data_IF_820020766686
#
_entry.id   IF_820020766686
#
_cell.length_a   1.000
_cell.length_b   1.000
_cell.length_c   1.000
_cell.angle_alpha   90.00
_cell.angle_beta   90.00
_cell.angle_gamma   90.00
#
_symmetry.space_group_name_H-M   'P 1'
#
loop_
_entity.id
_entity.type
_entity.pdbx_description
1 polymer ?
#
# COMPACT_ATOMS: atom_id res chain seq x y z
N UNK A 1 45.98 12.77 23.55
CA UNK A 1 44.96 12.90 22.78
C UNK A 1 44.29 12.63 21.46
N UNK A 2 44.15 11.31 21.54
CA UNK A 2 44.33 9.96 20.00
C UNK A 2 43.06 10.37 19.05
N UNK A 3 43.75 11.58 17.43
CA UNK A 3 42.97 11.49 16.53
C UNK A 3 43.10 10.11 15.80
N UNK A 4 41.28 9.70 15.88
CA UNK A 4 40.53 8.51 15.29
C UNK A 4 40.52 9.12 13.37
N UNK A 5 41.16 8.06 12.67
CA UNK A 5 41.03 9.03 11.13
C UNK A 5 39.74 8.77 11.00
N UNK A 6 39.12 9.93 9.87
CA UNK A 6 37.93 10.28 9.57
C UNK A 6 38.03 8.90 8.23
N UNK A 7 38.93 8.12 7.91
CA UNK A 7 38.82 7.71 6.81
C UNK A 7 37.79 6.60 7.39
N UNK A 8 37.30 5.79 8.52
CA UNK A 8 36.78 4.74 8.82
C UNK A 8 35.03 5.25 9.11
N UNK A 9 35.23 6.75 9.20
CA UNK A 9 33.63 6.81 8.67
C UNK A 9 33.05 7.60 7.85
N UNK A 10 33.95 7.54 6.79
CA UNK A 10 33.64 7.72 5.17
C UNK A 10 32.99 5.98 4.52
N UNK A 11 34.08 5.00 4.87
CA UNK A 11 33.42 3.88 4.29
C UNK A 11 32.18 3.40 5.00
N UNK A 12 32.49 3.91 6.56
CA UNK A 12 30.98 3.43 7.05
C UNK A 12 30.08 3.89 6.64
N UNK A 13 30.07 5.40 6.41
CA UNK A 13 28.62 6.04 5.40
C UNK A 13 28.91 5.57 4.36
N UNK A 14 29.98 5.26 3.32
CA UNK A 14 29.76 4.86 2.05
C UNK A 14 28.56 3.63 2.15
N UNK A 15 29.50 2.14 2.56
CA UNK A 15 28.89 0.91 2.92
C UNK A 15 27.57 1.15 3.36
N UNK A 16 27.04 1.86 4.29
CA UNK A 16 26.13 2.35 4.86
C UNK A 16 24.84 2.56 3.66
N UNK A 17 25.32 3.98 2.94
CA UNK A 17 24.80 4.61 1.55
C UNK A 17 24.77 3.28 0.76
N UNK A 18 25.80 2.82 0.29
CA UNK A 18 25.14 1.85 -0.81
C UNK A 18 23.89 0.41 -0.58
N UNK A 19 24.54 0.02 0.96
CA UNK A 19 23.60 -0.73 1.84
C UNK A 19 21.83 -0.37 1.74
N UNK A 20 21.76 0.93 1.88
CA UNK A 20 20.26 1.34 2.02
C UNK A 20 20.07 1.82 0.76
N UNK A 21 20.87 2.04 -0.28
CA UNK A 21 20.54 2.57 -1.70
C UNK A 21 19.69 0.98 -2.57
N UNK A 22 20.23 -0.02 -2.04
CA UNK A 22 20.02 -1.18 -2.36
C UNK A 22 18.56 -1.64 -1.55
N UNK A 23 18.33 -1.14 -0.77
CA UNK A 23 16.92 -1.94 0.02
C UNK A 23 15.66 -0.78 0.19
N UNK A 24 15.41 0.47 -0.89
CA UNK A 24 14.47 0.68 -1.22
C UNK A 24 13.22 0.17 -0.90
N UNK A 25 12.27 0.36 -0.44
CA UNK A 25 10.98 0.03 -0.70
C UNK A 25 9.86 1.07 -0.95
N UNK A 26 9.15 0.71 -2.03
CA UNK A 26 7.98 1.78 -2.39
C UNK A 26 6.71 1.53 -2.78
N UNK A 27 5.69 2.04 -1.67
CA UNK A 27 3.98 1.32 -1.58
C UNK A 27 3.79 2.76 -1.86
N UNK A 28 2.30 2.69 -1.78
CA UNK A 28 1.45 4.13 -1.48
C UNK A 28 0.01 3.35 -1.94
N UNK A 29 -0.75 4.20 -1.12
CA UNK A 29 -2.33 3.97 -1.37
C UNK A 29 -3.19 5.40 -2.03
N UNK A 30 -4.22 5.02 -2.58
CA UNK A 30 -4.95 6.45 -3.69
C UNK A 30 -5.55 6.91 -2.19
N UNK A 31 -5.71 8.20 -2.31
CA UNK A 31 -6.57 8.63 -1.52
C UNK A 31 -8.09 8.87 -1.92
N UNK A 32 -8.80 8.05 -1.86
CA UNK A 32 -10.54 7.70 -2.60
C UNK A 32 -11.40 7.39 -1.05
N UNK A 33 -10.67 7.50 -0.02
CA UNK A 33 -11.55 7.57 1.21
C UNK A 33 -10.12 6.94 2.68
N UNK A 34 -10.55 6.67 3.48
CA UNK A 34 -9.73 6.20 4.97
C UNK A 34 -9.35 5.50 4.52
N UNK A 35 -8.55 4.28 4.97
CA UNK A 35 -7.97 2.92 4.97
C UNK A 35 -8.98 2.08 6.24
N UNK A 36 -9.39 1.02 5.59
CA UNK A 36 -9.89 0.28 6.43
C UNK A 36 -8.86 -1.52 6.59
N UNK A 37 -9.38 -1.94 7.47
CA UNK A 37 -8.72 -3.17 7.96
C UNK A 37 -8.01 -4.12 6.81
N UNK A 38 -8.79 -3.72 5.55
CA UNK A 38 -8.41 -5.27 4.45
C UNK A 38 -7.07 -3.84 3.84
N UNK A 39 -6.74 -3.11 3.70
CA UNK A 39 -5.47 -2.33 3.65
C UNK A 39 -4.28 -2.68 4.82
N UNK A 40 -4.84 -2.74 5.69
CA UNK A 40 -4.21 -2.79 7.29
C UNK A 40 -3.41 -4.42 6.49
N UNK A 41 -4.08 -5.13 6.89
CA UNK A 41 -3.70 -6.38 7.17
C UNK A 41 -3.14 -7.05 5.29
N UNK A 42 -3.75 -6.59 3.99
CA UNK A 42 -3.45 -7.09 3.30
C UNK A 42 -1.82 -6.43 2.88
N UNK A 43 -1.43 -5.07 3.63
CA UNK A 43 -0.22 -4.57 3.40
C UNK A 43 0.26 -3.57 4.20
N UNK A 44 -1.03 -2.60 4.87
CA UNK A 44 0.22 -1.27 5.90
C UNK A 44 1.09 -2.57 7.11
N UNK A 45 0.49 -3.60 7.75
CA UNK A 45 0.73 -4.36 8.60
C UNK A 45 2.47 -4.71 8.22
N UNK A 46 2.58 -5.10 7.12
CA UNK A 46 3.90 -5.74 6.38
C UNK A 46 4.93 -4.54 6.36
N UNK A 47 4.57 -3.38 5.84
CA UNK A 47 5.33 -2.16 5.69
C UNK A 47 5.93 -1.96 7.01
N UNK A 48 4.92 -1.73 7.74
CA UNK A 48 5.26 -1.55 9.26
C UNK A 48 5.93 -2.28 9.67
N UNK A 49 6.14 -3.61 9.99
CA UNK A 49 7.20 -5.01 9.90
C UNK A 49 8.03 -4.44 9.19
N UNK A 50 8.34 -3.96 7.88
CA UNK A 50 9.61 -3.83 7.06
C UNK A 50 10.22 -2.66 7.21
N UNK A 51 9.60 -1.54 8.12
CA UNK A 51 9.81 -0.10 8.97
C UNK A 51 11.06 -0.44 10.24
N UNK A 52 10.34 -1.42 10.92
CA UNK A 52 10.58 -1.89 12.19
C UNK A 52 12.14 -2.87 12.15
N UNK A 53 12.21 -3.41 10.95
CA UNK A 53 14.12 -4.36 10.86
C UNK A 53 14.99 -3.49 10.74
N UNK A 54 15.14 -1.90 10.45
CA UNK A 54 15.89 -0.83 9.82
C UNK A 54 16.73 -1.21 9.11
N UNK A 55 16.05 -2.44 8.05
CA UNK A 55 16.44 -3.27 7.03
C UNK A 55 16.59 -1.92 5.85
N UNK A 56 15.46 -1.41 5.84
CA UNK A 56 14.62 -1.01 4.34
C UNK A 56 14.65 0.80 4.48
N UNK A 57 14.55 1.32 3.37
CA UNK A 57 14.57 2.62 3.24
C UNK A 57 12.71 2.66 2.81
N UNK A 58 11.51 3.04 3.51
CA UNK A 58 10.36 3.43 2.92
C UNK A 58 10.34 4.60 2.56
N UNK A 59 9.64 4.50 1.04
CA UNK A 59 8.48 5.70 0.71
C UNK A 59 7.08 5.47 0.44
N UNK A 60 6.15 6.22 1.38
CA UNK A 60 5.08 5.85 1.42
C UNK A 60 4.53 6.83 0.60
N UNK A 61 3.60 6.57 -0.48
CA UNK A 61 3.10 7.74 -1.33
C UNK A 61 1.48 7.45 -1.46
N UNK A 62 0.89 8.67 -1.30
CA UNK A 62 -0.09 9.11 -1.04
C UNK A 62 -0.07 9.14 -2.90
N UNK A 63 -1.20 8.31 -3.86
CA UNK A 63 -0.99 8.15 -4.88
C UNK A 63 -2.10 8.78 -5.96
N UNK A 64 -2.42 10.45 -5.69
CA UNK A 64 -3.17 11.22 -5.67
C UNK A 64 -3.57 11.26 -7.40
N UNK A 65 -2.30 11.17 -8.15
CA UNK A 65 -2.90 11.06 -9.52
C UNK A 65 -3.34 10.25 -10.20
N UNK A 66 -2.71 8.65 -9.46
CA UNK A 66 -3.22 7.57 -9.96
C UNK A 66 -4.57 7.39 -9.29
N UNK A 67 -5.17 7.78 -8.05
CA UNK A 67 -6.55 8.40 -8.04
C UNK A 67 -7.34 8.92 -8.93
N UNK A 68 -6.72 9.93 -9.62
CA UNK A 68 -7.73 10.88 -10.52
C UNK A 68 -7.96 10.11 -11.66
N UNK A 69 -7.35 9.10 -12.43
CA UNK A 69 -7.59 8.20 -13.38
C UNK A 69 -8.84 7.62 -13.36
N UNK A 70 -9.48 7.62 -11.88
CA UNK A 70 -11.12 7.05 -12.04
C UNK A 70 -11.78 7.67 -11.30
N UNK A 71 -11.52 8.96 -10.84
CA UNK A 71 -11.96 10.23 -10.38
C UNK A 71 -11.98 11.68 -11.04
N UNK A 72 -11.81 11.58 -11.83
CA UNK A 72 -11.25 13.07 -12.78
C UNK A 72 -12.86 14.04 -12.45
N UNK A 73 -13.91 13.59 -12.60
CA UNK A 73 -15.12 14.34 -12.39
C UNK A 73 -15.65 14.49 -10.66
N UNK A 74 -14.61 13.75 -9.38
CA UNK A 74 -14.80 14.47 -8.29
C UNK A 74 -13.41 14.66 -7.94
N UNK A 75 -12.45 15.76 -8.14
CA UNK A 75 -10.98 15.50 -7.68
C UNK A 75 -11.39 16.04 -6.08
N UNK A 76 -12.47 16.63 -5.19
CA UNK A 76 -12.33 17.12 -3.89
C UNK A 76 -12.70 16.17 -3.45
N UNK A 77 -13.08 14.54 -4.00
CA UNK A 77 -13.19 13.66 -3.01
C UNK A 77 -11.57 13.13 -2.61
N UNK A 78 -10.64 13.37 -3.82
CA UNK A 78 -8.95 12.76 -3.26
C UNK A 78 -8.76 13.99 -2.53
N UNK A 79 -8.84 15.42 -2.81
CA UNK A 79 -8.02 15.96 -2.01
C UNK A 79 -8.98 15.76 -0.50
N UNK A 80 -9.66 15.67 -0.29
CA UNK A 80 -10.48 15.58 1.36
C UNK A 80 -9.83 14.17 2.12
N UNK A 81 -8.97 13.28 1.19
CA UNK A 81 -8.50 12.00 1.68
C UNK A 81 -7.36 12.52 2.02
N UNK A 82 -6.57 13.18 1.15
CA UNK A 82 -4.92 13.32 1.81
C UNK A 82 -4.44 12.79 3.37
N UNK A 83 -5.31 14.04 4.19
CA UNK A 83 -5.19 13.71 5.29
C UNK A 83 -5.06 12.80 5.98
N UNK A 84 -6.95 12.27 5.63
CA UNK A 84 -7.02 11.23 6.07
C UNK A 84 -5.89 9.84 5.98
N UNK A 85 -5.90 9.69 5.01
CA UNK A 85 -4.66 7.99 4.79
C UNK A 85 -3.20 8.83 5.34
N UNK A 86 -3.22 9.83 5.16
CA UNK A 86 -1.86 10.04 6.28
C UNK A 86 -2.21 10.03 7.61
N UNK A 87 -2.50 10.55 8.04
CA UNK A 87 -3.20 10.30 9.39
C UNK A 87 -3.23 8.26 9.74
N UNK A 88 -3.77 7.91 8.43
CA UNK A 88 -4.11 6.23 9.22
C UNK A 88 -2.67 5.24 8.93
N UNK A 89 -1.88 6.03 7.84
CA UNK A 89 -0.21 5.62 7.91
C UNK A 89 0.12 5.78 9.36
N UNK A 90 0.30 6.93 10.03
CA UNK A 90 0.38 7.14 11.11
C UNK A 90 0.37 5.97 12.24
N UNK A 91 -1.39 6.04 12.14
CA UNK A 91 -1.85 5.10 13.09
C UNK A 91 -1.41 4.08 12.79
N UNK A 92 -1.27 3.23 11.93
CA UNK A 92 -0.68 2.12 11.68
C UNK A 92 0.51 1.73 12.38
N UNK A 93 1.49 2.75 12.64
CA UNK A 93 2.46 2.81 13.04
C UNK A 93 3.99 3.19 11.82
N UNK A 94 3.53 4.05 10.99
CA UNK A 94 4.78 4.43 10.61
C UNK A 94 5.18 5.68 10.81
N UNK A 95 6.24 5.76 11.02
CA UNK A 95 6.97 7.15 11.60
C UNK A 95 7.55 7.64 10.51
N UNK A 96 7.63 9.13 10.82
CA UNK A 96 8.38 10.36 9.58
C UNK A 96 9.95 9.95 10.34
N UNK A 97 10.60 9.52 11.19
CA UNK A 97 12.10 9.24 11.35
C UNK A 97 12.80 8.28 10.27
N UNK A 98 11.90 6.91 10.37
CA UNK A 98 11.90 5.97 9.38
C UNK A 98 11.69 5.59 7.99
N UNK A 99 10.14 6.49 7.55
CA UNK A 99 9.62 6.91 6.79
C UNK A 99 9.50 8.14 6.02
N UNK A 100 9.91 7.90 4.55
CA UNK A 100 9.79 9.51 3.29
C UNK A 100 8.10 8.62 3.07
N UNK A 101 7.02 9.68 3.93
CA UNK A 101 6.18 10.51 3.18
C UNK A 101 5.61 11.23 2.02
N UNK A 102 5.17 10.98 0.70
CA UNK A 102 5.10 12.06 -0.30
C UNK A 102 3.65 11.69 -0.79
N UNK A 103 3.72 12.96 -1.63
CA UNK A 103 2.59 13.50 -2.42
C UNK A 103 2.88 13.22 -3.78
N UNK A 104 2.37 12.34 -4.88
CA UNK A 104 2.50 11.99 -5.99
C UNK A 104 2.33 13.16 -6.94
N UNK A 105 1.30 13.67 -7.12
CA UNK A 105 1.20 15.53 -7.45
C UNK A 105 2.59 16.23 -7.53
N UNK A 106 3.03 15.76 -6.25
CA UNK A 106 3.95 17.25 -6.48
C UNK A 106 6.15 16.38 -7.12
N UNK A 107 5.89 15.53 -7.14
CA UNK A 107 7.15 14.73 -7.94
C UNK A 107 7.61 15.09 -9.68
N UNK A 108 8.10 16.38 -9.82
CA UNK A 108 7.82 16.45 -10.97
C UNK A 108 8.39 15.01 -11.82
N UNK A 109 9.57 14.62 -11.49
CA UNK A 109 10.29 13.42 -12.46
C UNK A 109 8.82 12.15 -12.34
N UNK A 110 7.89 12.26 -11.98
CA UNK A 110 6.76 11.50 -12.01
C UNK A 110 5.75 11.88 -13.01
N UNK A 111 5.81 13.04 -13.55
CA UNK A 111 5.69 13.17 -14.97
C UNK A 111 6.57 13.44 -16.25
N UNK A 112 7.78 13.64 -15.63
CA UNK A 112 8.58 13.53 -16.89
C UNK A 112 9.19 12.05 -17.60
N UNK A 113 9.59 11.15 -16.57
CA UNK A 113 9.50 9.33 -17.25
C UNK A 113 8.77 8.92 -17.60
N UNK A 114 7.47 8.84 -17.32
CA UNK A 114 6.44 8.53 -17.94
C UNK A 114 6.64 8.78 -19.47
N UNK A 115 6.61 9.97 -19.97
CA UNK A 115 6.84 10.52 -21.34
C UNK A 115 7.99 9.33 -21.85
N UNK A 116 9.33 9.49 -20.99
CA UNK A 116 10.36 8.72 -21.63
C UNK A 116 9.92 6.99 -22.00
N UNK A 117 9.19 6.29 -20.76
CA UNK A 117 8.84 4.73 -20.88
C UNK A 117 8.04 4.94 -21.98
N UNK A 118 6.73 5.88 -22.46
CA UNK A 118 6.01 5.67 -23.24
C UNK A 118 6.06 5.37 -24.92
N UNK A 119 7.71 5.63 -24.92
CA UNK A 119 8.70 5.26 -26.20
C UNK A 119 8.79 3.28 -26.40
N UNK A 120 8.72 3.11 -24.95
CA UNK A 120 9.64 1.81 -25.22
C UNK A 120 8.49 0.62 -24.78
N UNK A 121 7.02 0.73 -24.81
CA UNK A 121 5.83 0.29 -24.74
C UNK A 121 5.24 0.62 -25.23
N UNK A 122 4.29 -0.74 -26.40
CA UNK A 122 3.03 -0.54 -26.93
C UNK A 122 1.88 -0.61 -26.92
N UNK A 123 0.98 -0.28 -27.26
CA UNK A 123 -0.48 -0.61 -26.93
C UNK A 123 -1.09 -1.77 -26.90
N UNK A 124 -0.32 -2.03 -27.66
CA UNK A 124 -0.91 -4.14 -27.44
C UNK A 124 -0.55 -4.31 -26.72
N UNK A 125 0.71 -4.32 -26.09
CA UNK A 125 1.74 -4.59 -24.73
C UNK A 125 0.40 -4.41 -23.64
N UNK A 126 0.15 -3.22 -23.32
CA UNK A 126 -0.64 -2.71 -22.36
C UNK A 126 -1.78 -3.27 -22.07
N UNK A 127 -2.89 -3.37 -23.75
CA UNK A 127 -4.22 -4.00 -23.72
C UNK A 127 -4.03 -5.44 -22.92
N UNK A 128 -3.23 -6.24 -23.61
CA UNK A 128 -2.64 -7.20 -23.00
C UNK A 128 -2.69 -7.77 -21.45
N UNK A 129 -2.42 -6.31 -20.69
CA UNK A 129 -2.01 -6.49 -19.46
C UNK A 129 -3.71 -7.17 -18.40
N UNK A 130 -3.16 -8.28 -17.61
CA UNK A 130 -4.39 -9.08 -16.96
C UNK A 130 -5.85 -8.35 -16.21
N UNK A 131 -4.39 -6.92 -15.40
CA UNK A 131 -5.06 -6.25 -14.32
C UNK A 131 -6.37 -5.13 -15.16
N UNK A 132 -5.59 -4.88 -16.14
CA UNK A 132 -6.20 -3.70 -17.05
C UNK A 132 -7.21 -4.10 -17.75
N UNK A 133 -7.18 -5.52 -18.46
CA UNK A 133 -8.64 -6.19 -18.97
C UNK A 133 -9.76 -6.43 -17.77
N UNK A 134 -9.12 -6.64 -16.93
CA UNK A 134 -10.29 -7.71 -15.75
C UNK A 134 -11.20 -5.92 -14.87
N UNK A 135 -10.27 -4.78 -15.28
CA UNK A 135 -10.90 -3.57 -14.65
C UNK A 135 -11.18 -2.43 -15.56
N UNK A 136 -10.93 -2.56 -17.45
CA UNK A 136 -11.81 -2.08 -18.34
C UNK A 136 -13.13 -3.13 -18.05
N UNK A 137 -13.26 -4.12 -17.51
CA UNK A 137 -15.09 -5.20 -17.95
C UNK A 137 -15.37 -4.43 -16.41
N UNK A 138 -15.00 -4.31 -15.50
CA UNK A 138 -15.52 -4.17 -14.27
C UNK A 138 -15.88 -2.77 -14.09
N UNK A 139 -15.23 -1.72 -14.60
CA UNK A 139 -15.44 -0.49 -14.63
C UNK A 139 -16.59 0.09 -15.75
N UNK A 140 -16.66 -1.25 -17.29
CA UNK A 140 -17.84 -0.43 -18.27
C UNK A 140 -17.26 0.24 -18.85
N UNK A 141 -16.03 0.60 -18.86
CA UNK A 141 -15.28 1.17 -19.84
C UNK A 141 -15.11 0.83 -22.01
N UNK A 142 -15.91 -0.47 -21.97
CA UNK A 142 -15.73 -1.14 -23.31
C UNK A 142 -15.62 0.13 -24.55
N UNK A 143 -16.40 0.76 -24.62
CA UNK A 143 -16.56 1.73 -25.24
C UNK A 143 -15.64 3.06 -25.43
N UNK A 144 -15.14 3.46 -24.00
CA UNK A 144 -14.56 4.48 -24.31
C UNK A 144 -13.68 4.27 -22.91
N UNK A 145 -12.22 4.33 -22.90
CA UNK A 145 -11.25 4.21 -22.49
C UNK A 145 -10.59 5.37 -22.01
N UNK A 146 -10.63 5.48 -20.79
CA UNK A 146 -9.44 7.28 -20.84
C UNK A 146 -8.08 6.80 -21.22
N UNK A 147 -7.17 7.97 -21.89
CA UNK A 147 -5.82 7.49 -22.05
C UNK A 147 -4.81 7.58 -20.86
N UNK A 148 -5.32 8.05 -19.71
CA UNK A 148 -4.60 8.52 -18.12
C UNK A 148 -5.29 6.61 -17.90
N UNK A 149 -6.32 5.89 -17.73
CA UNK A 149 -6.71 4.87 -17.55
C UNK A 149 -5.75 3.65 -17.90
N UNK A 150 -5.34 4.21 -19.84
CA UNK A 150 -4.19 2.96 -20.56
C UNK A 150 -3.31 3.49 -20.33
N UNK A 151 -2.95 4.38 -19.71
CA UNK A 151 -1.65 4.34 -20.06
C UNK A 151 -0.95 4.22 -18.39
N UNK A 152 -1.54 4.11 -17.23
CA UNK A 152 -1.21 4.39 -16.12
C UNK A 152 -0.61 3.22 -15.42
N UNK A 153 0.22 2.06 -15.97
CA UNK A 153 0.75 0.52 -15.44
C UNK A 153 2.68 1.79 -16.14
N UNK A 154 2.27 2.54 -17.00
CA UNK A 154 3.48 3.39 -17.16
C UNK A 154 4.38 4.83 -16.22
N UNK A 155 2.81 5.13 -15.58
CA UNK A 155 3.15 5.74 -14.48
C UNK A 155 3.66 4.86 -13.49
N UNK A 156 2.92 3.82 -13.13
CA UNK A 156 2.80 3.06 -11.88
C UNK A 156 4.70 2.36 -12.30
N UNK A 157 5.24 2.23 -13.12
CA UNK A 157 6.59 2.27 -13.59
C UNK A 157 7.55 3.22 -13.26
N UNK A 158 7.34 3.98 -13.22
CA UNK A 158 7.44 5.70 -12.96
C UNK A 158 8.06 5.99 -11.87
N UNK A 159 6.65 5.68 -10.83
CA UNK A 159 6.71 6.05 -9.43
C UNK A 159 7.66 5.15 -8.89
N UNK A 160 7.73 3.81 -9.34
CA UNK A 160 9.25 2.66 -8.63
C UNK A 160 10.22 3.19 -8.88
N UNK A 161 10.84 3.12 -10.23
CA UNK A 161 11.99 3.44 -10.46
C UNK A 161 12.08 5.30 -10.62
N UNK A 162 11.74 5.80 -10.06
CA UNK A 162 11.96 7.29 -9.83
C UNK A 162 12.72 7.28 -8.44
N UNK A 163 12.44 6.22 -7.48
CA UNK A 163 13.47 6.25 -6.38
C UNK A 163 14.10 4.99 -6.24
N UNK A 164 14.42 4.81 -7.78
CA UNK A 164 15.48 3.21 -8.00
C UNK A 164 14.84 1.92 -6.48
N UNK A 165 13.69 1.70 -6.40
CA UNK A 165 12.73 0.98 -5.24
C UNK A 165 13.17 -0.20 -6.09
N UNK A 166 13.75 -1.47 -5.10
CA UNK A 166 13.81 -2.43 -5.43
C UNK A 166 12.67 -3.43 -4.85
N UNK A 167 11.71 -3.43 -3.81
CA UNK A 167 11.15 -3.83 -3.23
C UNK A 167 9.77 -3.60 -3.16
N UNK A 168 8.50 -3.46 -3.46
CA UNK A 168 7.29 -3.19 -3.95
C UNK A 168 6.34 -4.20 -2.94
N UNK A 169 6.10 -4.10 -1.95
CA UNK A 169 4.66 -4.49 -1.37
C UNK A 169 3.71 -4.60 -2.03
N UNK A 170 3.12 -5.62 -2.01
CA UNK A 170 1.74 -5.83 -3.64
C UNK A 170 1.22 -6.68 -2.51
N UNK A 171 -0.25 -6.67 -3.63
CA UNK A 171 -1.18 -7.97 -3.30
C UNK A 171 -0.57 -8.55 -4.61
N UNK A 172 -1.52 -10.19 -5.01
CA UNK A 172 -1.07 -10.60 -6.08
C UNK A 172 -1.80 -9.92 -7.27
N UNK A 173 -2.70 -9.39 -7.13
CA UNK A 173 -3.73 -8.86 -8.24
C UNK A 173 -2.95 -7.54 -9.17
N UNK A 174 -1.79 -6.96 -7.93
CA UNK A 174 -0.59 -6.06 -8.76
C UNK A 174 0.65 -6.78 -9.40
N UNK A 175 0.74 -8.28 -9.10
CA UNK A 175 1.74 -9.16 -10.08
C UNK A 175 2.11 -8.33 -11.44
N UNK A 176 0.99 -8.45 -12.27
CA UNK A 176 1.20 -7.77 -13.60
C UNK A 176 1.94 -6.68 -13.82
N UNK A 177 1.30 -5.89 -12.73
CA UNK A 177 1.71 -3.97 -13.06
C UNK A 177 3.47 -4.01 -12.84
N UNK A 178 3.76 -4.93 -11.78
CA UNK A 178 5.23 -4.84 -11.82
C UNK A 178 6.08 -5.77 -12.68
N UNK A 179 5.72 -6.71 -13.34
CA UNK A 179 5.83 -7.56 -14.79
C UNK A 179 5.90 -6.33 -15.48
N UNK A 180 5.09 -5.33 -16.10
CA UNK A 180 5.00 -3.76 -16.89
C UNK A 180 6.30 -3.08 -16.51
N UNK A 181 6.38 -3.19 -14.92
CA UNK A 181 7.58 -2.67 -15.09
C UNK A 181 9.41 -2.87 -15.04
N UNK A 182 8.64 -4.35 -14.84
CA UNK A 182 10.36 -5.25 -15.23
C UNK A 182 10.90 -4.86 -16.50
N UNK A 183 9.72 -5.06 -17.49
CA UNK A 183 10.06 -5.14 -19.14
C UNK A 183 10.40 -3.59 -19.57
N UNK A 184 9.53 -2.57 -18.81
CA UNK A 184 10.14 -1.04 -19.05
C UNK A 184 11.82 -1.01 -18.28
N UNK A 185 12.16 -1.04 -17.11
CA UNK A 185 13.54 -1.02 -17.10
C UNK A 185 14.30 -2.03 -17.65
N UNK A 186 14.01 -3.72 -17.98
CA UNK A 186 14.72 -3.86 -19.08
C UNK A 186 15.17 -3.45 -20.44
N UNK A 187 13.87 -2.92 -21.14
CA UNK A 187 13.84 -2.37 -22.22
C UNK A 187 14.66 -0.77 -21.85
N UNK A 188 14.59 -0.03 -21.25
CA UNK A 188 15.24 1.13 -21.13
C UNK A 188 16.57 0.98 -20.61
N UNK A 189 16.99 -0.11 -20.15
CA UNK A 189 18.37 -0.21 -20.17
C UNK A 189 19.26 -0.81 -20.80
N UNK A 190 18.38 -1.87 -21.74
CA UNK A 190 19.10 -1.95 -23.39
C UNK A 190 19.59 -1.37 -24.23
N UNK A 191 18.39 -0.61 -24.12
CA UNK A 191 18.08 0.45 -25.50
C UNK A 191 19.18 1.52 -25.44
N UNK A 192 19.34 1.94 -24.58
CA UNK A 192 20.34 3.16 -24.08
C UNK A 192 21.38 2.60 -23.61
N UNK A 193 21.44 1.37 -23.32
CA UNK A 193 23.07 0.41 -22.90
C UNK A 193 23.48 0.99 -21.33
N UNK A 194 22.66 1.01 -20.83
CA UNK A 194 23.16 1.64 -19.33
C UNK A 194 22.46 0.56 -18.12
N UNK A 195 22.74 0.77 -17.18
CA UNK A 195 22.18 0.33 -16.02
C UNK A 195 21.76 1.12 -14.28
N UNK A 196 21.09 1.97 -15.29
CA UNK A 196 20.16 3.19 -14.25
C UNK A 196 19.17 2.62 -13.18
N UNK A 197 18.33 2.52 -14.22
CA UNK A 197 17.00 1.45 -13.76
C UNK A 197 17.20 0.02 -12.87
N UNK A 198 16.40 0.28 -11.70
CA UNK A 198 16.37 -1.32 -10.52
C UNK A 198 15.17 -2.00 -11.17
N UNK A 199 15.09 -3.11 -11.82
CA UNK A 199 14.19 -4.00 -11.78
C UNK A 199 13.66 -4.72 -10.07
N UNK A 200 12.26 -4.02 -10.10
CA UNK A 200 11.48 -4.22 -8.60
C UNK A 200 11.21 -5.40 -8.63
N UNK A 201 11.16 -6.01 -7.24
CA UNK A 201 10.95 -7.21 -6.39
C UNK A 201 9.52 -7.09 -5.86
N UNK A 202 8.07 -8.24 -5.96
CA UNK A 202 7.35 -8.30 -5.38
C UNK A 202 7.81 -8.10 -3.33
N UNK A 203 7.20 -7.61 -2.94
CA UNK A 203 7.12 -8.51 -1.46
C UNK A 203 5.21 -8.98 -1.13
N UNK A 204 5.41 -10.12 -0.95
CA UNK A 204 3.82 -10.70 -0.54
C UNK A 204 3.47 -10.63 0.49
N UNK A 205 2.58 -10.62 1.23
CA UNK A 205 1.80 -11.10 2.54
C UNK A 205 2.17 -12.68 3.08
N UNK A 206 2.73 -12.38 3.87
CA UNK A 206 3.55 -14.38 4.63
C UNK A 206 2.14 -14.91 4.44
N UNK A 207 0.85 -14.58 4.31
CA UNK A 207 -0.36 -15.69 4.63
C UNK A 207 -1.46 -15.03 3.96
N UNK A 208 -1.90 -16.75 3.49
CA UNK A 208 -2.90 -16.57 2.49
C UNK A 208 -4.49 -15.77 3.25
N UNK A 209 -4.50 -16.32 4.39
CA UNK A 209 -5.83 -15.94 5.18
C UNK A 209 -6.14 -14.45 5.51
N UNK A 210 -4.42 -13.54 4.85
CA UNK A 210 -4.53 -12.02 5.44
C UNK A 210 -4.73 -11.46 3.87
N UNK A 211 -4.89 -12.16 2.95
CA UNK A 211 -4.85 -11.74 1.55
C UNK A 211 -6.33 -11.28 1.07
N UNK A 212 -7.33 -12.06 1.69
CA UNK A 212 -8.83 -11.32 1.33
C UNK A 212 -9.59 -11.38 2.63
N UNK A 213 -9.59 -10.03 3.38
CA UNK A 213 -10.43 -9.80 4.58
C UNK A 213 -11.95 -9.20 3.42
N UNK A 214 -13.00 -10.19 3.98
CA UNK A 214 -13.99 -10.00 3.43
C UNK A 214 -14.85 -8.91 4.16
N UNK A 215 -15.93 -8.44 3.18
CA UNK A 215 -16.85 -7.33 3.94
C UNK A 215 -17.29 -7.57 5.01
N UNK A 216 -17.93 -7.10 5.98
CA UNK A 216 -19.29 -7.26 7.15
C UNK A 216 -19.87 -7.64 6.43
N UNK A 217 -20.50 -7.76 4.65
CA UNK A 217 -21.82 -8.56 4.38
C UNK A 217 -21.34 -9.96 3.58
N UNK A 218 -19.73 -10.45 3.92
CA UNK A 218 -19.80 -11.83 3.95
C UNK A 218 -19.71 -12.47 2.32
N UNK A 219 -19.79 -10.99 1.39
CA UNK A 219 -20.12 -11.70 0.07
C UNK A 219 -19.22 -11.49 -0.62
N UNK A 220 -18.46 -10.56 -0.44
CA UNK A 220 -17.22 -9.68 -1.80
C UNK A 220 -16.37 -9.02 -0.57
N UNK A 221 -14.98 -8.75 -0.99
CA UNK A 221 -13.78 -8.13 -0.72
C UNK A 221 -14.21 -6.91 -0.23
N UNK A 222 -14.05 -6.63 1.08
CA UNK A 222 -14.04 -5.08 1.45
C UNK A 222 -13.83 -4.23 1.18
N UNK A 223 -14.00 -3.40 0.69
CA UNK A 223 -14.22 -2.35 -0.52
C UNK A 223 -15.18 -0.84 -0.05
N UNK A 224 -14.50 0.71 0.00
CA UNK A 224 -15.11 1.58 0.60
C UNK A 224 -16.92 1.79 -0.60
N UNK A 225 -16.63 1.47 -1.53
CA UNK A 225 -18.01 1.47 -3.05
C UNK A 225 -19.22 0.54 -2.18
N UNK A 226 -18.80 -0.60 -1.69
CA UNK A 226 -20.02 -1.48 -1.26
C UNK A 226 -20.07 -0.95 -0.01
N UNK A 227 -19.51 -0.56 1.35
CA UNK A 227 -19.93 0.55 2.31
C UNK A 227 -19.48 -0.92 3.08
N UNK A 228 -19.21 -1.92 3.17
CA UNK A 228 -18.64 -3.26 4.09
C UNK A 228 -17.41 -3.39 4.79
N UNK A 229 -16.67 -1.71 5.07
CA UNK A 229 -15.77 -2.21 5.63
C UNK A 229 -15.63 -1.48 7.10
N UNK A 230 -14.68 -2.32 7.80
CA UNK A 230 -14.27 -1.56 9.22
C UNK A 230 -13.07 -0.46 8.50
N UNK A 231 -13.36 0.47 9.01
CA UNK A 231 -12.38 1.40 8.39
C UNK A 231 -11.51 1.76 10.34
N UNK A 232 -9.83 2.25 9.93
CA UNK A 232 -8.72 2.35 11.34
C UNK A 232 -9.20 3.48 11.73
N UNK A 233 -9.93 4.23 11.16
CA UNK A 233 -10.24 5.38 11.78
C UNK A 233 -12.35 5.49 12.65
N UNK A 234 -12.56 3.82 12.49
CA UNK A 234 -13.80 3.84 13.19
C UNK A 234 -13.68 3.92 14.49
N UNK A 235 -14.70 5.08 15.55
CA UNK A 235 -14.89 4.81 16.89
C UNK A 235 -15.08 2.98 17.47
N UNK A 236 -15.16 3.26 18.56
CA UNK A 236 -16.11 1.76 19.09
C UNK A 236 -17.16 1.41 19.15
N UNK A 237 -18.04 2.21 19.37
CA UNK A 237 -19.34 2.36 18.71
C UNK A 237 -19.46 2.08 17.53
N UNK A 238 -19.59 2.57 16.38
CA UNK A 238 -18.94 2.33 15.15
C UNK A 238 -18.50 1.19 14.64
N UNK A 239 -17.28 0.66 15.01
CA UNK A 239 -16.79 -1.21 15.34
C UNK A 239 -18.07 -1.73 15.72
N UNK A 240 -18.44 -1.61 17.10
CA UNK A 240 -19.40 -2.81 17.23
C UNK A 240 -20.76 -2.84 16.52
N UNK A 241 -21.09 -1.63 15.93
CA UNK A 241 -22.38 -1.81 15.35
C UNK A 241 -22.32 -2.69 13.97
N UNK A 242 -20.86 -2.11 13.57
CA UNK A 242 -21.11 -3.07 12.29
C UNK A 242 -20.62 -4.53 12.58
N UNK A 243 -19.69 -5.11 13.47
CA UNK A 243 -19.75 -6.01 13.98
C UNK A 243 -21.13 -6.86 14.03
N UNK A 244 -22.10 -6.29 15.12
CA UNK A 244 -23.09 -6.65 15.55
C UNK A 244 -24.03 -7.10 13.84
N UNK A 245 -23.86 -6.17 13.21
CA UNK A 245 -24.44 -6.35 11.55
C UNK A 245 -24.42 -7.37 10.84
N UNK A 246 -22.93 -7.80 11.04
CA UNK A 246 -21.96 -8.72 9.85
C UNK A 246 -22.98 -9.75 9.34
N UNK A 247 -22.60 -10.51 8.34
CA UNK A 247 -23.48 -11.39 7.88
C UNK A 247 -23.32 -12.34 8.95
N UNK A 248 -24.52 -13.34 8.79
CA UNK A 248 -24.35 -14.71 9.58
C UNK A 248 -24.92 -15.42 9.02
N UNK A 249 -24.52 -17.18 9.22
CA UNK A 249 -25.30 -18.12 8.26
C UNK A 249 -26.82 -18.26 8.34
N UNK A 250 -27.80 -18.53 7.34
CA UNK A 250 -28.94 -17.92 7.39
C UNK A 250 -29.62 -19.43 7.62
N UNK A 251 -28.68 -20.50 7.82
CA UNK A 251 -28.91 -21.89 7.91
C UNK A 251 -29.15 -22.13 9.47
N UNK A 252 -28.26 -21.51 10.51
CA UNK A 252 -28.34 -21.48 11.85
C UNK A 252 -29.32 -20.34 12.47
N UNK A 253 -30.76 -21.16 12.00
CA UNK A 253 -31.63 -20.41 12.78
C UNK A 253 -31.90 -20.09 14.52
N UNK A 254 -31.76 -21.25 15.10
CA UNK A 254 -31.63 -21.50 16.34
C UNK A 254 -30.31 -22.27 16.86
N UNK A 255 -29.99 -22.05 17.98
CA UNK A 255 -28.92 -21.98 18.69
C UNK A 255 -28.38 -23.69 18.60
N UNK A 256 -29.77 -24.51 18.16
CA UNK A 256 -28.85 -26.05 18.05
C UNK A 256 -29.33 -26.59 16.86
N UNK A 257 -29.20 -25.52 15.87
CA UNK A 257 -29.17 -25.78 14.64
C UNK A 257 -27.57 -26.04 14.22
N UNK A 258 -26.94 -26.82 13.45
CA UNK A 258 -25.58 -26.70 12.59
C UNK A 258 -25.25 -25.44 12.25
N UNK A 259 -24.34 -24.63 12.51
CA UNK A 259 -24.07 -23.73 11.55
C UNK A 259 -22.95 -24.19 10.69
N UNK A 260 -22.36 -22.97 9.85
CA UNK A 260 -21.26 -23.61 8.42
C UNK A 260 -19.88 -22.16 9.50
N UNK A 261 -19.12 -22.48 9.88
CA UNK A 261 -18.08 -21.48 9.83
C UNK A 261 -17.25 -20.83 7.86
N UNK A 262 -17.22 -21.60 6.99
CA UNK A 262 -16.40 -21.20 6.00
C UNK A 262 -17.08 -20.30 5.55
N UNK A 263 -16.47 -19.57 4.91
CA UNK A 263 -17.00 -17.97 4.12
C UNK A 263 -18.31 -17.29 5.16
N UNK A 264 -17.92 -17.81 6.30
CA UNK A 264 -18.88 -16.69 7.60
C UNK A 264 -17.55 -15.84 7.83
N UNK A 265 -18.21 -14.33 8.11
CA UNK A 265 -17.08 -13.09 8.21
C UNK A 265 -16.63 -13.17 9.62
N UNK A 266 -17.42 -13.41 10.56
CA UNK A 266 -17.33 -13.64 11.51
C UNK A 266 -16.06 -14.10 12.22
N UNK A 267 -15.93 -15.93 11.71
CA UNK A 267 -14.61 -16.80 11.85
C UNK A 267 -13.87 -16.19 10.96
N UNK A 268 -14.21 -15.37 9.75
CA UNK A 268 -12.72 -15.30 9.27
C UNK A 268 -12.25 -14.33 9.58
N UNK A 269 -12.56 -13.13 10.05
CA UNK A 269 -12.13 -12.14 11.24
C UNK A 269 -11.38 -12.53 12.80
N UNK A 270 -11.99 -13.27 13.26
CA UNK A 270 -12.24 -14.46 14.24
C UNK A 270 -10.31 -14.92 14.10
N UNK A 271 -10.34 -15.95 12.61
CA UNK A 271 -9.05 -16.27 12.25
C UNK A 271 -7.71 -14.80 11.90
N UNK A 272 -7.93 -14.18 11.53
CA UNK A 272 -7.22 -12.90 11.11
C UNK A 272 -6.57 -12.28 12.32
N UNK A 273 -7.56 -12.02 13.30
CA UNK A 273 -6.86 -11.28 14.18
C UNK A 273 -7.32 -11.60 16.14
N UNK A 274 -7.61 -13.55 16.46
CA UNK A 274 -7.68 -13.75 17.62
C UNK A 274 -6.30 -14.35 17.38
N UNK A 275 -6.19 -14.79 19.32
CA UNK A 275 -5.06 -15.43 19.69
C UNK A 275 -6.19 -16.11 20.66
N UNK A 276 -5.05 -17.16 20.99
CA UNK A 276 -5.73 -18.32 22.36
C UNK A 276 -5.57 -17.66 23.49
N UNK A 277 -5.01 -16.51 23.87
CA UNK A 277 -4.91 -15.28 24.71
C UNK A 277 -6.49 -14.83 24.78
N UNK A 278 -6.87 -14.30 23.81
CA UNK A 278 -8.16 -13.76 24.05
C UNK A 278 -9.26 -14.66 24.15
N UNK A 279 -9.06 -15.96 24.00
CA UNK A 279 -10.21 -16.89 24.40
C UNK A 279 -10.18 -17.23 26.05
N UNK A 280 -9.13 -16.94 26.47
CA UNK A 280 -8.65 -16.82 28.10
C UNK A 280 -9.27 -16.04 28.57
N UNK A 281 -9.23 -14.52 28.15
CA UNK A 281 -9.78 -13.05 28.66
C UNK A 281 -11.36 -13.17 28.38
N UNK A 282 -11.34 -13.91 27.09
CA UNK A 282 -12.69 -12.80 26.86
C UNK A 282 -14.12 -14.09 26.66
N UNK A 283 -13.69 -15.77 26.69
CA UNK A 283 -14.54 -16.19 26.18
C UNK A 283 -13.89 -17.95 26.78
N UNK A 284 -13.02 -17.70 28.33
CA UNK A 284 -12.49 -19.03 28.96
C UNK A 284 -13.02 -20.38 28.51
N UNK A 285 -14.43 -20.70 28.34
CA UNK A 285 -14.97 -21.63 27.84
C UNK A 285 -14.25 -22.72 26.70
N UNK A 286 -13.59 -21.94 26.05
CA UNK A 286 -13.06 -22.56 24.73
C UNK A 286 -11.47 -22.06 24.87
N UNK A 287 -10.95 -23.28 24.61
CA UNK A 287 -9.55 -23.22 24.95
C UNK A 287 -8.85 -22.14 23.44
N UNK A 288 -9.24 -22.35 21.90
CA UNK A 288 -9.41 -22.11 21.08
C UNK A 288 -9.91 -21.57 20.34
N UNK A 289 -9.98 -20.86 18.55
CA UNK A 289 -11.01 -20.83 17.90
C UNK A 289 -11.69 -22.25 17.22
N UNK A 290 -10.52 -23.22 16.92
CA UNK A 290 -10.63 -24.54 16.41
C UNK A 290 -11.85 -24.97 17.55
N UNK A 291 -11.83 -25.28 18.73
CA UNK A 291 -12.74 -25.50 19.19
C UNK A 291 -14.13 -25.21 19.44
N UNK A 292 -14.09 -23.50 19.41
CA UNK A 292 -15.15 -22.87 19.28
C UNK A 292 -16.04 -23.20 17.91
N UNK A 293 -15.37 -23.37 16.63
CA UNK A 293 -15.61 -23.52 15.27
C UNK A 293 -16.52 -25.13 15.54
N UNK A 294 -16.07 -26.12 16.05
CA UNK A 294 -16.76 -27.25 16.15
C UNK A 294 -17.73 -27.47 17.08
N UNK A 295 -17.60 -26.46 17.96
CA UNK A 295 -18.96 -26.22 18.81
C UNK A 295 -20.08 -25.45 17.59
N UNK A 296 -20.06 -24.42 16.75
CA UNK A 296 -20.55 -23.61 16.26
C UNK A 296 -21.06 -25.03 15.07
N UNK A 297 -21.05 -25.62 14.61
CA UNK A 297 -20.54 -26.64 13.84
C UNK A 297 -21.80 -27.43 14.06
N UNK A 298 -21.62 -28.17 15.27
CA UNK A 298 -22.63 -28.97 15.42
C UNK A 298 -23.81 -28.80 16.18
N UNK A 299 -23.84 -26.90 16.30
CA UNK A 299 -24.84 -26.54 16.76
C UNK A 299 -24.51 -26.86 18.49
N UNK A 300 -25.41 -25.36 19.32
CA UNK A 300 -25.40 -24.79 20.88
C UNK A 300 -24.70 -24.01 20.76
N UNK A 301 -24.35 -23.33 19.98
CA UNK A 301 -23.73 -21.99 20.22
C UNK A 301 -23.95 -21.08 19.05
N UNK A 302 -24.48 -19.69 19.61
CA UNK A 302 -25.38 -18.72 19.37
C UNK A 302 -24.81 -17.68 18.22
N UNK A 303 -24.81 -16.85 17.40
CA UNK A 303 -24.38 -16.43 16.69
C UNK A 303 -23.73 -14.86 17.10
N UNK A 304 -24.59 -14.80 18.05
CA UNK A 304 -24.58 -13.29 19.03
C UNK A 304 -23.37 -13.13 20.20
N UNK A 305 -23.13 -14.70 20.36
CA UNK A 305 -21.90 -15.05 21.42
C UNK A 305 -21.02 -15.14 20.58
N UNK A 306 -19.83 -15.62 19.31
CA UNK A 306 -19.36 -15.37 18.51
C UNK A 306 -18.96 -13.55 17.93
N UNK A 307 -19.66 -13.21 17.65
CA UNK A 307 -19.72 -11.65 17.53
C UNK A 307 -19.64 -10.79 18.36
N UNK A 308 -19.68 -10.97 19.92
CA UNK A 308 -19.19 -10.47 21.17
C UNK A 308 -17.62 -10.50 21.28
N UNK A 309 -17.47 -11.95 20.62
CA UNK A 309 -16.33 -12.27 20.95
C UNK A 309 -15.02 -11.55 20.01
N UNK A 310 -15.51 -11.64 18.66
CA UNK A 310 -15.21 -10.74 17.78
C UNK A 310 -14.79 -9.19 18.21
N UNK A 311 -16.05 -8.71 18.80
CA UNK A 311 -15.84 -7.22 19.07
C UNK A 311 -15.06 -7.37 20.01
N UNK A 312 -14.55 -7.91 21.38
CA UNK A 312 -13.64 -8.07 22.28
C UNK A 312 -12.38 -7.37 21.36
N UNK A 313 -12.45 -8.63 20.42
CA UNK A 313 -10.94 -9.10 20.09
C UNK A 313 -10.56 -7.24 19.36
N UNK A 314 -11.34 -7.10 18.54
CA UNK A 314 -11.58 -6.05 17.37
C UNK A 314 -11.27 -4.46 17.75
N UNK A 315 -11.92 -4.65 19.64
CA UNK A 315 -11.89 -3.38 20.19
C UNK A 315 -9.89 -3.44 20.56
N UNK A 316 -9.52 -4.45 21.54
CA UNK A 316 -8.49 -4.50 21.53
C UNK A 316 -7.44 -4.35 20.83
N UNK A 317 -7.18 -5.17 19.26
CA UNK A 317 -6.44 -4.84 18.58
C UNK A 317 -6.94 -3.80 17.99
N UNK A 318 -7.63 -2.78 17.82
CA UNK A 318 -8.20 -1.23 17.11
C UNK A 318 -7.59 -0.43 18.28
N UNK A 319 -7.79 -0.48 19.73
CA UNK A 319 -7.26 0.82 20.36
C UNK A 319 -5.79 1.53 20.46
N UNK A 320 -4.89 0.48 20.28
CA UNK A 320 -3.70 1.34 19.94
C UNK A 320 -3.56 1.85 18.80
N UNK A 321 -4.09 1.74 18.03
CA UNK A 321 -4.45 2.17 16.47
C UNK A 321 -4.92 3.72 16.25
N UNK A 322 -6.57 3.53 16.58
CA UNK A 322 -6.79 4.58 17.25
C UNK A 322 -6.40 5.75 18.09
N UNK A 323 -5.89 5.48 19.31
CA UNK A 323 -4.97 5.94 20.09
C UNK A 323 -3.62 6.81 19.30
N UNK A 324 -2.61 6.38 18.29
CA UNK A 324 -1.83 6.87 17.72
C UNK A 324 -2.43 7.83 16.63
N UNK A 325 -3.71 7.33 15.86
CA UNK A 325 -4.46 8.58 15.86
C UNK A 325 -4.94 9.49 15.91
N UNK A 326 -5.79 9.45 17.41
CA UNK A 326 -5.79 10.96 17.67
C UNK A 326 -5.23 11.21 18.41
N UNK A 327 -4.03 10.58 18.86
CA UNK A 327 -3.21 11.92 18.84
C UNK A 327 -2.35 12.89 18.05
N UNK A 328 -2.17 12.14 16.77
CA UNK A 328 -1.54 12.73 15.31
C UNK A 328 -2.76 13.83 14.60
N UNK A 329 -3.43 13.77 15.20
CA UNK A 329 -5.17 14.19 14.57
C UNK A 329 -5.24 15.47 15.50
N UNK A 330 -4.62 16.04 17.02
CA UNK A 330 -4.61 17.09 17.78
C UNK A 330 -3.24 18.16 17.20
N UNK A 331 -2.43 17.64 16.33
CA UNK A 331 -1.76 18.38 15.41
C UNK A 331 -1.78 18.33 14.01
N UNK A 332 -2.63 18.91 13.51
CA UNK A 332 -2.86 17.99 11.66
C UNK A 332 -1.69 19.33 11.20
N UNK A 333 -1.33 20.34 11.87
CA UNK A 333 0.03 21.27 11.19
C UNK A 333 1.16 20.62 11.30
N UNK A 334 1.45 19.79 11.92
CA UNK A 334 2.77 18.96 12.16
C UNK A 334 2.64 17.80 11.54
N UNK A 335 1.19 17.26 11.17
CA UNK A 335 1.08 16.05 10.24
C UNK A 335 1.48 16.77 8.52
N UNK A 336 1.04 17.75 8.38
CA UNK A 336 1.05 18.24 6.97
C UNK A 336 2.76 18.52 6.70
N UNK A 337 3.18 19.07 7.91
CA UNK A 337 4.66 19.30 8.02
C UNK A 337 5.44 18.34 7.26
N UNK A 338 5.16 17.00 8.27
CA UNK A 338 5.62 15.82 8.39
C UNK A 338 5.76 15.43 6.55
N UNK A 339 4.34 15.30 5.59
CA UNK A 339 4.04 15.46 4.48
C UNK A 339 4.91 15.97 3.56
N UNK A 340 4.65 17.11 3.92
CA UNK A 340 5.75 18.37 2.92
C UNK A 340 7.47 18.14 3.03
N UNK A 341 8.10 17.64 4.14
CA UNK A 341 9.39 17.11 4.14
C UNK A 341 9.39 16.33 3.87
N UNK A 342 8.63 15.10 3.26
CA UNK A 342 8.79 13.69 2.86
C UNK A 342 8.96 14.74 1.63
N UNK A 343 8.27 14.55 1.18
CA UNK A 343 7.84 15.07 -0.18
C UNK A 343 8.94 15.97 -0.89
N UNK A 344 9.63 16.71 -0.32
CA UNK A 344 10.13 17.88 -1.00
C UNK A 344 11.70 16.94 -1.08
N UNK A 345 12.13 16.08 0.28
CA UNK A 345 13.22 14.68 0.40
C UNK A 345 12.71 13.86 -1.26
N UNK A 346 11.76 13.15 -1.10
CA UNK A 346 11.49 12.75 -2.89
C UNK A 346 11.66 13.59 -3.99
N UNK A 347 11.48 14.72 -3.99
CA UNK A 347 11.55 15.55 -4.97
C UNK A 347 13.40 15.62 -5.69
N UNK A 348 14.26 16.06 -4.19
CA UNK A 348 15.26 15.83 -4.56
C UNK A 348 15.76 14.67 -5.19
N UNK A 349 15.51 13.43 -4.62
CA UNK A 349 15.88 11.89 -4.67
C UNK A 349 15.37 11.68 -6.16
N UNK A 350 14.48 11.99 -6.49
CA UNK A 350 13.77 11.58 -8.04
C UNK A 350 14.22 12.34 -9.15
N UNK A 351 14.70 13.56 -8.80
CA UNK A 351 15.71 14.36 -9.83
C UNK A 351 16.87 13.91 -9.84
N UNK A 352 17.50 12.99 -8.92
CA UNK A 352 19.19 12.77 -9.02
C UNK A 352 18.48 11.51 -10.62
N UNK A 353 17.55 10.29 -10.33
CA UNK A 353 17.21 9.62 -11.34
C UNK A 353 17.38 10.32 -12.57
N UNK A 354 16.26 10.81 -12.65
CA UNK A 354 15.84 11.89 -13.81
C UNK A 354 16.91 12.44 -14.66
N UNK A 355 18.26 13.01 -13.91
CA UNK A 355 19.28 13.59 -14.64
C UNK A 355 19.92 12.70 -14.94
N UNK A 356 20.30 10.83 -14.57
CA UNK A 356 20.25 9.79 -14.60
C UNK A 356 20.39 9.60 -16.50
N UNK A 357 18.53 9.23 -16.14
CA UNK A 357 18.26 8.84 -17.23
C UNK A 357 18.14 9.97 -18.41
N UNK A 358 17.99 11.03 -18.13
CA UNK A 358 18.70 12.51 -19.80
C UNK A 358 19.69 12.37 -19.97
N UNK A 359 20.59 11.79 -18.68
CA UNK A 359 22.15 11.43 -19.75
C UNK A 359 22.11 10.47 -20.39
N UNK A 360 21.66 9.44 -19.82
CA UNK A 360 21.30 8.37 -20.78
C UNK A 360 21.09 8.57 -22.04
N UNK A 361 19.79 8.73 -22.05
CA UNK A 361 18.88 9.24 -23.63
C UNK A 361 19.54 10.26 -24.22
N UNK A 362 21.00 10.85 -23.75
CA UNK A 362 21.63 12.10 -24.60
C UNK A 362 20.89 13.07 -24.63
N UNK A 363 19.54 13.61 -23.69
CA UNK A 363 18.99 14.73 -23.87
C UNK A 363 19.22 15.82 -22.66
N UNK A 364 20.67 15.80 -21.90
CA UNK A 364 20.99 16.28 -20.95
C UNK A 364 21.72 18.01 -21.60
N UNK A 365 21.53 18.00 -23.17
CA UNK A 365 21.87 19.16 -23.84
C UNK A 365 22.80 19.94 -22.69
N UNK A 366 22.62 20.82 -21.87
CA UNK A 366 23.26 22.02 -21.65
C UNK A 366 23.96 21.52 -20.26
N UNK A 367 24.24 20.38 -19.48
CA UNK A 367 25.30 19.76 -19.07
C UNK A 367 26.06 18.99 -19.62
N UNK A 368 25.59 18.54 -20.79
CA UNK A 368 26.93 17.48 -21.94
C UNK A 368 27.57 18.54 -22.19
N UNK A 369 29.14 18.62 -21.51
CA UNK A 369 30.04 19.19 -22.05
C UNK A 369 30.50 18.51 -23.16
N UNK A 370 30.59 17.52 -23.30
CA UNK A 370 31.05 17.00 -24.75
C UNK A 370 30.14 17.72 -25.85
N UNK A 371 28.97 17.85 -25.80
CA UNK A 371 27.68 18.45 -26.42
C UNK A 371 28.14 20.03 -26.92
N UNK A 372 28.48 20.69 -25.50
CA UNK A 372 28.75 21.59 -25.49
C UNK A 372 29.90 22.63 -26.04
N UNK A 373 30.82 21.55 -26.40
CA UNK A 373 32.48 21.86 -26.61
C UNK A 373 32.75 21.68 -27.94
N UNK A 374 31.43 21.00 -28.42
CA UNK A 374 31.17 20.80 -30.08
C UNK A 374 30.23 22.32 -30.79
N UNK A 375 29.99 22.72 -29.64
CA UNK A 375 28.78 23.86 -30.24
C UNK A 375 29.72 25.10 -30.11
N UNK A 376 30.44 25.54 -29.24
CA UNK A 376 31.40 26.51 -28.78
C UNK A 376 32.96 26.56 -29.65
N UNK A 377 33.14 25.01 -31.16
CA UNK A 377 34.16 25.56 -31.02
C UNK A 377 34.32 26.02 -32.75
#
# INVERSE_FOLDING_TARGET
MFYRPIAEDRAYFFIRRVFMENNIILTGDRPTGPLHLGHYVGSLKKRVEMQNTGKYVPYVMIADLQALTDNADNPEKIRNNIMEVMLDYLAAGLTPDKTTFLVQSHIPALYELPMYYSNLVTMSRLERNPTIKNEIKMRNFERSIPVGFMTYPISQAADITAFKAKYVPVGEDQLPMLEQAREIVASFNRVYNCDILVEPEAVLPDSDSCNRLVGTDGNAKMSKSLGNCIYLKDDEKTIKTKIMSMFTDPTHINITDPGHTENNPVFLYLEAFSTDEDFKNFLPEYANLAEMKEHYERGGLGDMKCKKLLNNVMQQYLAPIRARREEYAKDMGEVLNMLKKGTQHAVEVSNETVNEVRSAIGINYFNDKTFMDKIFK
#
